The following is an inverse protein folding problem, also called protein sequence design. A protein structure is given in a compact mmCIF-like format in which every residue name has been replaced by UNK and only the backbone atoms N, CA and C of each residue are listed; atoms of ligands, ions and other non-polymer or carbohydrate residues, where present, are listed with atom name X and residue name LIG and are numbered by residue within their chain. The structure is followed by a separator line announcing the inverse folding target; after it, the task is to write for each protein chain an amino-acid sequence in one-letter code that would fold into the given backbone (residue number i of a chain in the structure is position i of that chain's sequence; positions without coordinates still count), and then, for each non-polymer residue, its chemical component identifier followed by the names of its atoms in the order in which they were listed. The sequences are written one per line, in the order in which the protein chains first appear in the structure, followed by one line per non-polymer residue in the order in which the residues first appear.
data_IF_048079229604
#
_entry.id   IF_048079229604
#
_cell.length_a   1.000
_cell.length_b   1.000
_cell.length_c   1.000
_cell.angle_alpha   90.00
_cell.angle_beta   90.00
_cell.angle_gamma   90.00
#
_symmetry.space_group_name_H-M   'P 1'
#
loop_
_entity.id
_entity.type
_entity.pdbx_description
1 polymer ?
#
# COMPACT_ATOMS: atom_id res chain seq x y z
N UNK A 1 -6.84 15.97 -6.49
CA UNK A 1 -7.46 15.99 -7.49
C UNK A 1 -8.73 14.96 -6.39
N UNK A 2 -9.89 15.38 -7.71
CA UNK A 2 -10.75 14.10 -7.70
C UNK A 2 -10.72 12.76 -7.81
N UNK A 3 -9.55 12.58 -8.68
CA UNK A 3 -8.92 11.38 -8.82
C UNK A 3 -8.30 10.47 -7.47
N UNK A 4 -7.76 11.44 -6.38
CA UNK A 4 -7.22 11.13 -5.05
C UNK A 4 -7.88 10.56 -4.57
N UNK A 5 -8.99 11.82 -4.31
CA UNK A 5 -10.17 11.34 -3.40
C UNK A 5 -11.00 9.94 -3.41
N UNK A 6 -11.35 9.72 -4.83
CA UNK A 6 -11.68 8.71 -5.38
C UNK A 6 -11.35 7.26 -4.58
N UNK A 7 -9.63 7.21 -5.05
CA UNK A 7 -8.73 6.09 -4.79
C UNK A 7 -8.19 6.02 -3.23
N UNK A 8 -8.51 6.37 -2.45
CA UNK A 8 -8.39 6.91 -0.99
C UNK A 8 -9.38 6.83 0.14
N UNK A 9 -10.36 6.92 -0.83
CA UNK A 9 -11.76 6.67 -0.52
C UNK A 9 -12.19 5.02 -0.35
N UNK A 10 -11.93 4.17 -1.71
CA UNK A 10 -11.91 2.88 -1.82
C UNK A 10 -11.04 1.91 -1.11
N UNK A 11 -9.70 2.52 -0.38
CA UNK A 11 -9.05 2.02 0.70
C UNK A 11 -10.04 1.67 1.80
N UNK A 12 -10.90 2.76 2.15
CA UNK A 12 -11.73 2.86 3.32
C UNK A 12 -12.93 1.77 3.31
N UNK A 13 -13.34 1.19 1.99
CA UNK A 13 -14.29 -0.05 1.32
C UNK A 13 -13.39 -1.31 1.85
N UNK A 14 -12.01 -1.09 1.91
CA UNK A 14 -11.58 -2.75 2.16
C UNK A 14 -10.93 -3.28 3.39
N UNK A 15 -11.03 -1.39 4.14
CA UNK A 15 -11.16 -1.89 6.15
C UNK A 15 -12.25 -3.07 6.72
N UNK A 16 -11.81 -4.32 7.06
CA UNK A 16 -12.69 -4.87 7.14
C UNK A 16 -12.32 -5.50 8.84
N UNK A 17 -13.14 -5.58 10.20
CA UNK A 17 -12.40 -5.71 11.56
C UNK A 17 -12.65 -7.86 11.15
N UNK A 18 -13.52 -7.60 10.70
CA UNK A 18 -13.97 -9.16 10.11
C UNK A 18 -12.32 -9.98 9.79
N UNK A 19 -11.76 -9.90 8.57
CA UNK A 19 -10.50 -10.11 8.10
C UNK A 19 -9.46 -9.91 9.38
N UNK A 20 -9.20 -9.26 10.08
CA UNK A 20 -7.87 -9.17 11.19
C UNK A 20 -8.41 -10.45 12.44
N UNK A 21 -9.97 -10.35 12.46
CA UNK A 21 -10.49 -11.35 13.66
C UNK A 21 -9.75 -12.78 13.21
N UNK A 22 -10.18 -12.87 11.67
CA UNK A 22 -9.84 -14.16 10.57
C UNK A 22 -8.17 -14.67 10.38
N UNK A 23 -7.39 -13.57 10.57
CA UNK A 23 -5.91 -13.37 10.10
C UNK A 23 -5.27 -13.45 11.38
N UNK A 24 -6.40 -13.78 12.83
CA UNK A 24 -5.22 -14.11 14.00
C UNK A 24 -4.15 -13.59 14.00
N UNK A 25 -3.27 -13.76 14.80
CA UNK A 25 -1.65 -13.12 15.04
C UNK A 25 -1.00 -13.05 14.27
N UNK A 26 -0.96 -13.43 13.08
CA UNK A 26 0.23 -13.25 11.86
C UNK A 26 -0.09 -11.86 11.43
N UNK A 27 -1.53 -11.73 11.00
CA UNK A 27 -2.15 -10.66 10.65
C UNK A 27 -1.73 -9.79 10.84
N UNK A 28 -1.63 -9.48 12.05
CA UNK A 28 -1.52 -8.25 13.85
C UNK A 28 -0.20 -8.23 13.83
N UNK A 29 0.69 -9.16 13.60
CA UNK A 29 2.36 -9.44 13.84
C UNK A 29 3.06 -8.84 12.33
N UNK A 30 2.15 -8.98 11.53
CA UNK A 30 2.90 -8.25 10.20
C UNK A 30 2.44 -6.97 10.14
N UNK A 31 1.24 -6.53 10.83
CA UNK A 31 0.79 -5.14 10.43
C UNK A 31 1.43 -4.49 11.25
N UNK A 32 2.31 -4.94 12.44
CA UNK A 32 3.13 -3.82 13.69
C UNK A 32 3.75 -3.98 12.72
N UNK A 33 4.49 -5.06 12.13
CA UNK A 33 6.14 -4.92 10.98
C UNK A 33 6.11 -3.69 10.47
N UNK A 34 4.59 -4.21 9.86
CA UNK A 34 5.00 -3.36 8.68
C UNK A 34 4.59 -1.52 9.09
N UNK A 35 3.43 -1.07 10.08
CA UNK A 35 3.65 -0.28 10.75
C UNK A 35 5.04 0.49 11.59
N UNK A 36 6.09 -0.16 11.64
CA UNK A 36 7.28 -0.44 12.02
C UNK A 36 8.31 0.45 10.75
N UNK A 37 7.88 -0.23 9.89
CA UNK A 37 8.73 0.02 8.60
C UNK A 37 8.34 1.56 8.34
N UNK A 38 6.85 1.65 8.17
CA UNK A 38 6.37 3.24 7.86
C UNK A 38 6.59 4.06 8.80
N UNK A 39 6.74 4.25 10.17
CA UNK A 39 7.81 4.93 10.86
C UNK A 39 9.40 5.26 10.85
N UNK A 40 10.33 4.04 10.60
CA UNK A 40 11.30 4.28 10.19
C UNK A 40 11.69 4.87 8.84
N UNK A 41 11.30 4.51 8.05
CA UNK A 41 11.21 5.42 6.73
C UNK A 41 10.96 6.96 6.65
N UNK A 42 10.26 7.47 7.34
CA UNK A 42 10.06 8.58 7.52
C UNK A 42 10.81 9.21 8.62
N UNK A 43 11.56 8.70 9.95
CA UNK A 43 12.66 9.06 10.29
C UNK A 43 13.83 9.14 8.94
N UNK A 44 14.13 8.15 8.90
CA UNK A 44 15.02 8.31 7.78
C UNK A 44 15.40 9.05 6.95
N UNK A 45 13.90 9.26 6.01
CA UNK A 45 13.74 10.13 5.14
C UNK A 45 14.26 12.16 5.44
N UNK A 46 13.60 12.43 6.92
CA UNK A 46 13.79 13.46 7.68
C UNK A 46 14.90 13.31 8.05
N UNK A 47 15.55 12.59 8.57
CA UNK A 47 17.06 12.86 9.31
C UNK A 47 18.28 13.16 7.90
N UNK A 48 17.93 11.83 6.77
CA UNK A 48 18.45 12.42 5.57
C UNK A 48 18.84 13.88 5.07
N UNK A 49 17.01 14.13 4.92
CA UNK A 49 16.84 15.81 4.75
C UNK A 49 17.23 16.82 5.47
N UNK A 50 17.47 16.99 6.90
CA UNK A 50 18.42 17.84 7.39
C UNK A 50 19.80 17.81 7.33
N UNK A 51 20.69 16.54 7.11
CA UNK A 51 22.01 16.23 6.99
C UNK A 51 22.34 16.51 5.25
N UNK A 52 21.77 16.43 4.94
CA UNK A 52 21.44 17.61 3.21
C UNK A 52 20.93 18.58 2.55
N UNK A 53 20.36 18.98 3.93
CA UNK A 53 20.19 20.46 3.45
C UNK A 53 18.67 20.47 2.86
N UNK A 54 18.15 18.96 2.57
CA UNK A 54 16.62 19.26 1.86
C UNK A 54 15.57 19.80 3.02
N UNK A 55 14.68 20.25 2.20
CA UNK A 55 13.84 20.65 3.54
C UNK A 55 12.99 19.52 4.04
N UNK A 56 12.32 18.99 5.18
CA UNK A 56 12.26 17.97 5.51
C UNK A 56 10.67 17.58 5.35
N UNK A 57 9.73 18.42 4.77
CA UNK A 57 9.01 18.50 4.11
C UNK A 57 8.91 17.08 3.19
N UNK A 58 9.81 17.99 2.10
CA UNK A 58 10.17 17.47 0.75
C UNK A 58 10.38 15.83 0.93
N UNK A 59 11.80 16.08 2.20
CA UNK A 59 12.39 14.42 2.36
C UNK A 59 11.58 13.87 2.75
N UNK A 60 10.50 13.88 3.59
CA UNK A 60 9.05 13.79 4.35
C UNK A 60 8.28 12.90 3.09
N UNK A 61 8.19 13.32 1.53
CA UNK A 61 7.79 12.97 0.48
C UNK A 61 8.14 11.59 -0.19
N UNK A 62 9.78 11.28 0.19
CA UNK A 62 10.57 10.25 -0.37
C UNK A 62 10.57 9.18 1.01
N UNK A 63 10.24 9.29 1.61
CA UNK A 63 9.96 8.17 3.26
C UNK A 63 8.68 7.19 2.47
N UNK A 64 7.79 6.84 3.61
CA UNK A 64 6.85 5.76 3.69
C UNK A 64 5.30 6.38 2.84
N UNK A 65 5.33 7.76 2.71
CA UNK A 65 4.43 8.42 1.75
C UNK A 65 4.96 7.72 -0.01
N UNK A 66 5.94 8.39 -0.51
CA UNK A 66 6.49 7.47 -1.48
C UNK A 66 6.47 5.77 -1.55
N UNK A 67 7.14 5.32 -0.72
CA UNK A 67 7.51 4.06 -0.52
C UNK A 67 6.31 3.24 -0.54
N UNK A 68 6.24 3.22 0.78
CA UNK A 68 4.68 2.22 1.26
C UNK A 68 3.45 2.75 0.26
N UNK A 69 3.01 3.83 0.38
CA UNK A 69 2.01 4.29 0.04
C UNK A 69 2.14 4.59 -1.64
N UNK A 70 2.98 4.17 -2.17
CA UNK A 70 3.07 4.63 -3.57
C UNK A 70 2.39 5.88 -4.38
N UNK A 71 2.36 5.67 -5.51
CA UNK A 71 2.00 6.57 -5.98
C UNK A 71 0.56 7.76 -5.76
N UNK A 72 -0.34 6.90 -5.10
CA UNK A 72 -1.23 7.20 -4.55
C UNK A 72 -1.53 8.24 -3.18
N UNK A 73 -0.54 7.55 -2.21
CA UNK A 73 -0.31 9.13 -0.92
C UNK A 73 0.62 9.82 -1.57
N UNK A 74 1.63 9.65 -2.35
CA UNK A 74 2.80 10.07 -2.86
C UNK A 74 1.74 12.13 -3.35
N UNK A 75 0.97 11.59 -4.34
CA UNK A 75 -0.16 12.53 -5.15
C UNK A 75 -1.03 13.11 -4.29
N UNK A 76 -1.31 12.45 -3.41
CA UNK A 76 -2.26 13.59 -2.46
C UNK A 76 -1.46 14.19 -1.81
N UNK A 77 -0.62 13.90 -0.78
CA UNK A 77 0.24 14.64 0.33
C UNK A 77 0.84 15.43 -0.77
N UNK A 78 1.61 15.65 -1.39
CA UNK A 78 2.39 16.37 -2.36
C UNK A 78 1.82 17.99 -2.79
N UNK A 79 0.82 18.07 -3.11
CA UNK A 79 -0.29 19.32 -3.28
C UNK A 79 -0.36 20.10 -1.92
N UNK A 80 -0.91 19.15 -0.86
CA UNK A 80 -0.05 20.05 0.19
C UNK A 80 0.61 20.87 1.14
N UNK A 81 1.98 20.32 0.73
CA UNK A 81 3.24 20.46 0.46
C UNK A 81 3.85 21.51 -0.71
N UNK A 82 3.10 21.88 -1.60
CA UNK A 82 3.23 22.60 -2.49
C UNK A 82 2.65 24.01 -2.31
N UNK A 83 0.81 23.63 -1.08
CA UNK A 83 0.46 25.15 -0.61
C UNK A 83 1.32 25.65 0.31
N UNK A 84 1.73 24.78 1.19
CA UNK A 84 2.83 25.39 1.83
C UNK A 84 4.25 25.77 1.35
N UNK A 85 3.89 26.14 0.23
CA UNK A 85 5.44 27.23 -0.37
C UNK A 85 6.10 26.27 -1.01
N UNK A 86 6.33 25.03 -1.21
CA UNK A 86 7.48 24.11 -1.75
C UNK A 86 7.28 23.50 -2.74
N UNK A 87 8.07 24.44 -3.62
CA UNK A 87 7.86 24.17 -5.19
C UNK A 87 8.32 22.73 -5.48
N UNK A 88 8.18 21.94 -6.19
CA UNK A 88 8.59 20.98 -6.91
C UNK A 88 7.99 19.56 -6.07
N UNK A 89 7.57 19.72 -4.56
CA UNK A 89 6.84 18.85 -3.86
C UNK A 89 6.54 17.40 -4.98
N UNK A 90 5.71 17.69 -5.93
CA UNK A 90 4.73 16.62 -6.71
C UNK A 90 6.00 16.01 -7.56
N UNK A 91 7.01 16.37 -8.08
CA UNK A 91 7.86 16.15 -8.65
C UNK A 91 8.88 14.75 -8.02
N UNK A 92 8.98 15.49 -6.84
CA UNK A 92 9.59 14.52 -5.96
C UNK A 92 9.18 13.10 -5.31
N UNK A 93 7.87 13.54 -4.95
CA UNK A 93 6.85 12.53 -4.81
C UNK A 93 6.20 11.35 -5.44
N UNK A 94 6.23 11.58 -6.38
CA UNK A 94 6.01 10.47 -8.15
C UNK A 94 7.43 9.95 -8.63
N UNK A 95 8.63 10.70 -8.90
CA UNK A 95 10.01 10.22 -8.55
C UNK A 95 9.95 9.20 -7.61
N UNK A 96 9.78 9.65 -6.84
CA UNK A 96 10.50 8.52 -5.22
C UNK A 96 9.60 7.37 -5.40
N UNK A 97 8.10 7.42 -5.76
CA UNK A 97 7.32 6.30 -5.81
C UNK A 97 7.60 5.25 -7.16
N UNK A 98 7.37 6.46 -7.69
CA UNK A 98 8.58 5.48 -9.16
C UNK A 98 9.73 4.70 -9.14
N UNK A 99 10.54 5.15 -8.51
CA UNK A 99 11.96 4.10 -7.87
C UNK A 99 11.33 3.18 -7.11
N UNK A 100 10.69 3.39 -5.58
CA UNK A 100 10.21 2.82 -5.08
C UNK A 100 8.93 1.53 -5.54
N UNK A 101 8.80 1.68 -6.31
CA UNK A 101 8.33 0.20 -7.25
C UNK A 101 8.82 -0.67 -8.54
N UNK A 102 9.85 0.25 -8.87
CA UNK A 102 11.13 -0.82 -9.57
C UNK A 102 11.88 -1.46 -8.52
N UNK A 103 12.24 -0.37 -7.27
CA UNK A 103 12.95 -1.35 -6.36
C UNK A 103 12.30 -2.64 -5.75
N UNK A 104 11.02 -1.95 -5.16
CA UNK A 104 10.32 -2.94 -5.01
C UNK A 104 10.18 -4.15 -5.66
N UNK A 105 9.96 -4.27 -6.78
CA UNK A 105 9.68 -5.38 -7.82
C UNK A 105 10.94 -5.97 -8.13
N UNK A 106 11.72 -5.16 -8.07
CA UNK A 106 13.58 -5.85 -7.76
C UNK A 106 14.22 -6.65 -6.77
N UNK A 107 14.02 -6.48 -5.94
CA UNK A 107 14.65 -6.44 -4.60
C UNK A 107 13.55 -7.62 -3.66
N UNK A 108 12.45 -7.95 -3.92
CA UNK A 108 11.62 -9.37 -2.74
C UNK A 108 12.29 -10.31 -3.29
N UNK A 109 11.82 -10.77 -4.66
CA UNK A 109 12.63 -12.25 -5.25
C UNK A 109 14.24 -12.63 -4.78
N UNK A 110 15.11 -11.33 -4.83
CA UNK A 110 16.21 -12.07 -4.10
C UNK A 110 16.08 -12.05 -3.07
N UNK A 111 15.86 -11.08 -1.99
CA UNK A 111 15.98 -10.76 -0.55
C UNK A 111 15.16 -12.48 0.10
N UNK A 112 14.01 -12.95 -0.84
CA UNK A 112 13.61 -14.26 -0.39
C UNK A 112 14.34 -15.20 -0.41
N UNK A 113 14.64 -15.41 -1.97
CA UNK A 113 15.81 -16.16 -2.29
C UNK A 113 16.79 -16.34 -1.57
N UNK A 114 17.57 -15.80 -1.20
CA UNK A 114 19.00 -15.61 -0.24
C UNK A 114 18.54 -15.75 0.76
N UNK A 115 17.04 -15.52 1.70
CA UNK A 115 16.67 -16.31 3.31
C UNK A 115 16.17 -17.53 2.76
N UNK A 116 16.12 -18.49 1.64
CA UNK A 116 15.34 -19.47 1.77
C UNK A 116 16.88 -20.39 1.39
N UNK A 117 18.09 -20.08 1.09
CA UNK A 117 19.11 -20.36 0.10
C UNK A 117 19.78 -20.65 1.79
N UNK A 118 20.46 -19.28 2.59
CA UNK A 118 21.17 -19.18 3.44
C UNK A 118 20.99 -19.66 5.06
N UNK A 119 19.19 -20.06 4.85
CA UNK A 119 19.05 -20.65 6.04
C UNK A 119 18.58 -22.19 5.95
N UNK A 120 18.42 -22.72 4.54
CA UNK A 120 18.43 -24.06 4.32
C UNK A 120 17.08 -24.34 4.52
N UNK A 121 16.02 -23.36 4.25
CA UNK A 121 14.73 -23.65 5.19
C UNK A 121 13.28 -25.05 4.13
N UNK A 122 13.24 -25.62 5.19
CA UNK A 122 12.63 -26.80 4.21
C UNK A 122 11.46 -26.28 3.65
N UNK A 123 11.29 -26.69 2.71
CA UNK A 123 10.24 -26.35 1.86
C UNK A 123 9.36 -28.00 2.14
N UNK A 124 8.56 -28.01 3.40
CA UNK A 124 8.01 -28.65 3.72
C UNK A 124 6.78 -29.60 3.00
N UNK A 125 6.59 -30.88 2.27
CA UNK A 125 5.92 -31.06 1.14
C UNK A 125 4.58 -31.12 2.68
N UNK A 126 3.30 -30.30 2.75
CA UNK A 126 2.07 -30.77 2.86
C UNK A 126 1.33 -31.08 1.56
N UNK A 127 0.64 -32.12 2.28
CA UNK A 127 -0.35 -32.58 1.62
C UNK A 127 -1.08 -31.88 0.94
N UNK A 128 -1.36 -31.89 -0.48
CA UNK A 128 -2.22 -30.81 -1.25
C UNK A 128 -3.74 -31.74 -1.17
N UNK A 129 -4.30 -31.60 -0.12
CA UNK A 129 -5.31 -32.92 -0.26
C UNK A 129 -6.55 -32.10 0.57
N UNK A 130 -7.57 -31.54 0.05
CA UNK A 130 -8.58 -30.77 0.17
C UNK A 130 -8.85 -28.84 0.70
N UNK A 131 -8.32 -28.47 0.60
CA UNK A 131 -7.94 -27.19 0.99
C UNK A 131 -8.30 -26.06 -0.48
N UNK A 132 -8.28 -26.71 -1.78
CA UNK A 132 -8.23 -25.64 -2.64
C UNK A 132 -9.32 -25.11 -3.17
N UNK A 133 -10.90 -25.54 -2.94
CA UNK A 133 -12.51 -24.53 -2.87
C UNK A 133 -12.39 -23.51 -2.14
N UNK A 134 -11.80 -23.45 -0.78
CA UNK A 134 -11.93 -22.20 0.20
C UNK A 134 -10.76 -21.27 -0.05
N UNK A 135 -9.56 -21.37 -0.94
CA UNK A 135 -8.80 -20.13 -1.19
C UNK A 135 -9.07 -19.47 -2.91
N UNK A 136 -10.07 -20.24 -3.10
CA UNK A 136 -9.74 -19.41 -4.69
C UNK A 136 -11.45 -18.69 -4.35
N UNK A 137 -11.95 -18.22 -2.98
CA UNK A 137 -12.86 -17.43 -2.85
C UNK A 137 -12.33 -15.71 -2.68
N UNK A 138 -10.84 -15.77 -2.09
CA UNK A 138 -10.20 -14.84 -2.11
C UNK A 138 -9.67 -14.30 -3.60
N UNK A 139 -9.11 -15.02 -4.97
CA UNK A 139 -8.31 -14.61 -5.82
C UNK A 139 -9.24 -15.17 -7.26
N UNK A 140 -10.37 -15.80 -6.78
CA UNK A 140 -11.05 -16.59 -7.96
C UNK A 140 -11.88 -14.83 -8.91
N UNK A 141 -10.34 -14.79 -9.52
CA UNK A 141 -11.48 -13.88 -10.53
C UNK A 141 -12.25 -14.75 -11.61
N UNK A 142 -13.62 -15.03 -10.91
CA UNK A 142 -14.95 -15.68 -11.57
C UNK A 142 -14.93 -14.22 -12.22
N UNK A 143 -14.87 -14.31 -13.28
CA UNK A 143 -15.15 -12.68 -14.26
C UNK A 143 -16.35 -12.65 -14.32
N UNK A 144 -17.24 -12.21 -13.35
CA UNK A 144 -18.41 -11.87 -12.80
C UNK A 144 -18.62 -10.42 -13.94
N UNK A 145 -19.52 -10.55 -15.01
CA UNK A 145 -19.77 -10.05 -15.76
C UNK A 145 -20.10 -8.64 -14.47
N UNK A 146 -18.85 -7.50 -15.15
CA UNK A 146 -19.63 -6.11 -14.61
C UNK A 146 -21.19 -5.70 -14.97
N UNK A 147 -22.05 -5.64 -14.23
CA UNK A 147 -23.30 -4.79 -14.58
C UNK A 147 -23.49 -3.51 -14.49
N UNK A 148 -24.10 -2.60 -15.42
CA UNK A 148 -24.05 -1.42 -15.46
C UNK A 148 -24.85 -0.85 -14.08
N UNK A 149 -25.60 -1.36 -13.92
CA UNK A 149 -26.34 -1.49 -12.70
C UNK A 149 -26.00 -1.89 -11.62
N UNK A 150 -24.89 -2.07 -11.22
CA UNK A 150 -24.57 -2.33 -9.75
C UNK A 150 -23.31 -0.92 -10.07
N UNK A 151 -22.54 -0.89 -11.20
CA UNK A 151 -21.56 0.10 -11.43
C UNK A 151 -21.92 1.63 -11.13
N UNK A 152 -23.39 1.74 -11.29
CA UNK A 152 -24.04 3.03 -11.36
C UNK A 152 -24.39 3.11 -9.82
N UNK A 153 -24.80 1.75 -9.13
CA UNK A 153 -24.31 2.03 -7.46
C UNK A 153 -23.68 1.68 -6.50
N UNK A 154 -22.06 1.05 -7.28
CA UNK A 154 -20.86 1.67 -6.23
C UNK A 154 -20.77 2.81 -6.89
N UNK A 155 -20.74 3.52 -7.57
CA UNK A 155 -20.45 5.03 -7.99
C UNK A 155 -21.16 5.95 -7.04
N UNK A 156 -22.88 5.53 -7.20
CA UNK A 156 -23.54 6.27 -6.11
C UNK A 156 -23.09 6.28 -4.37
N UNK A 157 -22.55 5.11 -3.98
CA UNK A 157 -21.94 4.51 -2.46
C UNK A 157 -20.72 5.33 -2.55
N UNK A 158 -20.08 5.60 -3.55
CA UNK A 158 -18.42 5.99 -3.29
C UNK A 158 -19.04 7.60 -3.37
N UNK A 159 -19.63 8.32 -3.90
CA UNK A 159 -20.24 9.50 -3.84
C UNK A 159 -20.90 9.87 -2.62
N UNK A 160 -22.28 9.38 -2.28
CA UNK A 160 -22.71 9.50 -0.95
C UNK A 160 -21.64 9.29 0.58
N UNK A 161 -20.64 8.45 0.32
CA UNK A 161 -19.10 8.76 1.22
C UNK A 161 -18.33 9.72 1.36
N UNK A 162 -18.18 10.28 -0.25
CA UNK A 162 -17.34 11.68 -0.17
C UNK A 162 -18.45 12.86 0.60
N UNK A 163 -20.13 12.54 0.24
CA UNK A 163 -20.43 14.10 0.90
C UNK A 163 -20.43 13.35 2.34
N UNK A 164 -20.79 13.03 2.85
CA UNK A 164 -20.86 12.74 4.20
C UNK A 164 -19.47 12.94 4.47
N UNK A 165 -18.80 12.15 4.27
CA UNK A 165 -17.18 12.35 4.61
C UNK A 165 -16.66 14.14 4.16
N UNK A 166 -16.83 14.74 3.61
CA UNK A 166 -16.56 16.26 2.97
C UNK A 166 -16.80 16.87 4.77
N UNK A 167 -18.26 16.69 5.04
CA UNK A 167 -18.74 17.11 6.09
C UNK A 167 -17.66 16.73 7.41
N UNK A 168 -17.74 15.74 8.02
CA UNK A 168 -16.64 14.89 9.04
C UNK A 168 -14.89 15.51 8.65
N UNK A 169 -14.75 15.50 7.32
CA UNK A 169 -13.61 16.34 7.01
C UNK A 169 -13.57 17.51 7.59
N UNK A 170 -14.46 18.43 7.46
CA UNK A 170 -14.23 19.97 7.97
C UNK A 170 -14.47 20.20 9.29
N UNK A 171 -15.52 19.13 10.23
CA UNK A 171 -15.30 18.92 11.54
C UNK A 171 -14.24 18.82 12.13
N UNK A 172 -13.52 17.38 11.45
CA UNK A 172 -12.32 17.67 12.43
C UNK A 172 -11.45 18.47 12.28
N UNK A 173 -11.24 18.79 10.90
CA UNK A 173 -10.74 19.84 10.87
C UNK A 173 -10.53 21.35 11.48
N UNK A 174 -11.60 21.60 12.41
CA UNK A 174 -11.39 22.41 13.27
C UNK A 174 -10.62 21.92 14.88
N UNK A 175 -10.16 20.59 14.50
CA UNK A 175 -9.42 20.30 15.56
C UNK A 175 -8.13 19.55 15.43
N UNK A 176 -7.92 19.57 14.49
CA UNK A 176 -6.20 18.92 13.36
C UNK A 176 -6.48 18.87 12.19
N UNK A 177 -5.63 19.72 12.05
CA UNK A 177 -5.39 19.76 10.30
C UNK A 177 -5.19 18.70 9.57
N UNK A 178 -6.02 18.02 8.92
CA UNK A 178 -5.97 16.92 8.25
C UNK A 178 -6.55 16.90 6.69
N UNK A 179 -5.45 15.87 5.80
CA UNK A 179 -6.40 16.45 4.69
C UNK A 179 -7.58 15.87 4.42
N UNK A 180 -8.38 16.66 3.25
CA UNK A 180 -9.65 16.75 2.96
C UNK A 180 -10.38 14.96 2.61
N UNK A 181 -9.27 14.43 2.38
CA UNK A 181 -9.80 12.96 1.74
C UNK A 181 -9.99 12.17 3.20
N UNK A 182 -9.62 12.59 4.37
CA UNK A 182 -9.66 11.53 5.65
C UNK A 182 -11.09 10.97 6.36
N UNK A 183 -12.06 12.14 6.01
CA UNK A 183 -13.46 11.60 6.44
C UNK A 183 -14.29 11.04 5.35
N UNK A 184 -14.27 11.29 3.77
CA UNK A 184 -14.32 10.02 2.60
C UNK A 184 -13.59 8.86 3.21
N UNK A 185 -12.80 8.98 3.66
CA UNK A 185 -11.90 7.10 4.13
C UNK A 185 -12.88 6.51 5.04
N UNK A 186 -12.86 7.68 6.23
CA UNK A 186 -13.46 6.97 7.72
C UNK A 186 -15.08 6.64 7.59
N UNK A 187 -15.92 7.12 6.80
CA UNK A 187 -17.07 7.01 6.21
C UNK A 187 -17.17 5.61 5.17
N UNK A 188 -16.23 5.45 3.96
CA UNK A 188 -16.03 4.28 3.09
C UNK A 188 -15.63 2.95 4.22
N UNK A 189 -15.31 3.22 5.31
CA UNK A 189 -14.49 2.33 6.54
C UNK A 189 -15.78 1.85 7.26
N UNK A 190 -17.13 2.79 7.48
CA UNK A 190 -17.85 2.55 8.45
C UNK A 190 -19.24 1.74 7.29
N UNK A 191 -19.31 2.32 6.40
CA UNK A 191 -19.66 1.66 4.95
C UNK A 191 -19.82 0.12 4.84
N UNK A 192 -18.08 -0.34 4.72
CA UNK A 192 -17.34 -1.59 4.97
C UNK A 192 -18.17 -2.48 5.96
N UNK A 193 -18.26 -1.70 7.40
CA UNK A 193 -17.98 -2.95 8.42
C UNK A 193 -19.55 -2.76 8.74
N UNK A 194 -20.17 -1.86 8.52
CA UNK A 194 -22.26 -2.19 8.70
C UNK A 194 -22.08 -3.20 7.45
N UNK A 195 -21.93 -3.34 6.13
CA UNK A 195 -22.18 -4.07 5.18
C UNK A 195 -21.63 -5.52 5.59
N UNK A 196 -20.48 -5.50 6.13
CA UNK A 196 -19.54 -7.08 6.72
C UNK A 196 -20.64 -7.33 8.09
N UNK A 197 -21.28 -6.52 8.76
CA UNK A 197 -22.13 -6.73 9.70
C UNK A 197 -23.43 -7.44 9.37
N UNK A 198 -24.12 -6.47 8.83
CA UNK A 198 -25.45 -6.97 8.25
C UNK A 198 -25.66 -7.83 7.34
N UNK A 199 -25.15 -7.90 6.27
CA UNK A 199 -24.95 -8.95 4.96
C UNK A 199 -26.28 -8.52 3.86
N UNK A 200 -27.07 -7.34 4.45
CA UNK A 200 -28.16 -6.47 3.67
C UNK A 200 -27.36 -5.61 2.89
N UNK A 201 -26.70 -5.19 3.04
CA UNK A 201 -26.06 -3.81 1.76
C UNK A 201 -25.06 -4.52 1.08
N UNK A 202 -25.06 -4.79 -0.37
CA UNK A 202 -24.18 -5.03 -1.24
C UNK A 202 -23.33 -4.08 -1.86
N UNK A 203 -22.25 -3.92 -1.27
CA UNK A 203 -21.10 -2.50 -1.60
C UNK A 203 -20.85 -2.37 -3.38
N UNK A 204 -21.01 -3.88 -3.73
CA UNK A 204 -20.32 -3.54 -5.19
C UNK A 204 -18.95 -3.54 -5.46
N UNK A 205 -18.52 -4.68 -4.42
CA UNK A 205 -16.58 -4.38 -4.23
C UNK A 205 -16.04 -4.00 -5.59
N UNK A 206 -16.72 -5.31 -6.90
CA UNK A 206 -16.00 -5.26 -7.83
C UNK A 206 -16.20 -3.97 -8.70
N UNK A 207 -17.27 -3.42 -8.54
CA UNK A 207 -17.24 -2.20 -9.60
C UNK A 207 -16.44 -1.04 -8.59
N UNK A 208 -16.43 -1.59 -7.39
CA UNK A 208 -15.92 -0.25 -6.79
C UNK A 208 -14.16 -0.16 -6.69
N UNK A 209 -13.51 -1.80 -6.67
CA UNK A 209 -12.23 -1.29 -7.83
C UNK A 209 -12.16 -1.63 -9.22
N UNK A 210 -12.80 -1.18 -10.14
CA UNK A 210 -12.68 -0.71 -11.31
C UNK A 210 -12.85 0.49 -11.33
N UNK A 211 -13.47 0.93 -10.48
CA UNK A 211 -13.77 3.04 -10.56
C UNK A 211 -12.00 3.52 -9.75
N UNK A 212 -11.85 2.34 -8.90
CA UNK A 212 -10.55 2.66 -7.96
C UNK A 212 -9.45 2.90 -8.89
N UNK A 213 -9.18 1.56 -9.82
CA UNK A 213 -7.91 1.26 -10.93
C UNK A 213 -8.40 2.19 -12.33
N UNK A 214 -9.32 2.73 -12.79
CA UNK A 214 -9.48 3.82 -13.28
C UNK A 214 -9.11 4.96 -13.33
N UNK A 215 -9.61 5.55 -11.79
CA UNK A 215 -9.17 6.69 -11.39
C UNK A 215 -7.85 6.88 -11.24
N UNK A 216 -7.29 5.52 -10.82
CA UNK A 216 -5.68 5.72 -10.32
C UNK A 216 -4.97 6.26 -11.52
N UNK A 217 -5.77 5.28 -12.75
CA UNK A 217 -4.78 5.09 -14.06
C UNK A 217 -4.49 7.00 -14.86
N UNK A 218 -5.65 7.42 -14.35
CA UNK A 218 -5.89 8.72 -15.23
C UNK A 218 -5.26 9.66 -14.40
N UNK A 219 -5.25 9.34 -13.03
CA UNK A 219 -4.58 10.34 -12.06
C UNK A 219 -3.17 10.40 -12.73
N UNK A 220 -2.35 8.87 -12.50
CA UNK A 220 -0.93 8.67 -12.51
C UNK A 220 -0.82 9.50 -14.42
N UNK A 221 -1.61 9.16 -15.22
CA UNK A 221 -1.38 9.99 -16.49
C UNK A 221 -1.21 11.59 -16.33
N UNK A 222 -2.02 11.79 -15.69
CA UNK A 222 -2.30 13.57 -15.51
C UNK A 222 -0.92 13.93 -14.61
N UNK A 223 -0.83 13.41 -13.63
CA UNK A 223 0.65 13.24 -12.70
C UNK A 223 1.69 13.35 -13.59
N UNK A 224 2.16 12.14 -14.48
CA UNK A 224 3.00 12.39 -15.34
C UNK A 224 3.06 13.21 -16.32
N UNK A 225 1.82 14.07 -16.97
CA UNK A 225 2.14 14.96 -17.77
C UNK A 225 2.41 16.24 -17.41
N UNK A 226 2.15 16.27 -15.73
CA UNK A 226 2.56 17.57 -15.54
C UNK A 226 3.69 17.29 -14.79
N UNK A 227 4.57 15.98 -14.76
CA UNK A 227 5.84 16.39 -13.80
C UNK A 227 7.16 17.42 -14.45
N UNK A 228 7.65 18.30 -14.03
CA UNK A 228 8.44 19.01 -14.13
C UNK A 228 9.92 18.46 -13.73
N UNK A 229 10.58 17.56 -14.91
CA UNK A 229 12.03 17.35 -14.61
C UNK A 229 12.93 18.08 -14.39
N UNK A 230 12.60 19.49 -14.66
CA UNK A 230 13.99 19.94 -14.72
C UNK A 230 13.62 20.49 -13.04
N UNK A 231 12.96 20.26 -12.46
CA UNK A 231 12.84 21.32 -10.97
C UNK A 231 13.84 19.73 -9.99
N UNK A 232 14.11 18.61 -10.35
CA UNK A 232 13.91 17.28 -9.84
C UNK A 232 16.03 17.56 -10.42
N UNK A 233 16.23 18.19 -11.40
CA UNK A 233 17.98 18.18 -11.56
C UNK A 233 18.56 18.62 -10.45
N UNK A 234 18.25 20.42 -10.06
CA UNK A 234 18.90 20.41 -8.61
C UNK A 234 19.00 19.59 -7.54
N UNK A 235 18.19 19.02 -6.79
CA UNK A 235 17.92 17.47 -5.96
C UNK A 235 18.28 16.22 -6.44
N UNK A 236 19.22 16.09 -7.42
CA UNK A 236 19.13 14.90 -8.28
C UNK A 236 19.93 13.94 -7.15
N UNK A 237 20.97 14.58 -6.86
CA UNK A 237 22.15 14.03 -5.80
C UNK A 237 21.48 13.47 -4.35
N UNK A 238 20.79 14.43 -3.80
CA UNK A 238 20.60 14.19 -2.56
C UNK A 238 19.14 13.30 -2.59
N UNK A 239 17.99 13.07 -3.31
CA UNK A 239 17.13 12.45 -4.02
C UNK A 239 17.72 10.79 -4.06
N UNK A 240 18.90 10.71 -5.15
CA UNK A 240 19.15 9.81 -4.60
C UNK A 240 19.92 8.90 -4.00
N UNK A 241 20.44 9.23 -2.70
CA UNK A 241 21.02 9.20 -1.55
C UNK A 241 19.32 9.00 -0.72
N UNK A 242 18.65 9.46 -0.41
CA UNK A 242 17.30 9.10 -0.15
C UNK A 242 16.98 7.93 -0.68
N UNK A 243 16.50 7.85 -1.65
CA UNK A 243 16.20 6.97 -2.45
C UNK A 243 17.02 5.33 -2.09
N UNK A 244 17.92 5.25 -2.33
CA UNK A 244 19.07 4.31 -2.04
C UNK A 244 19.12 3.99 -0.31
N UNK A 245 18.83 5.19 0.66
CA UNK A 245 18.77 4.54 1.97
C UNK A 245 17.49 4.22 2.11
N UNK A 246 16.28 4.56 1.59
CA UNK A 246 15.03 3.55 1.73
C UNK A 246 15.01 1.94 1.30
N UNK A 247 15.42 1.97 0.08
CA UNK A 247 15.63 0.87 -0.69
C UNK A 247 16.43 0.07 0.44
N UNK A 248 17.62 0.25 0.95
CA UNK A 248 18.60 -0.23 2.14
C UNK A 248 17.72 -0.50 2.91
N UNK A 249 17.26 0.67 4.05
CA UNK A 249 16.41 0.42 5.18
C UNK A 249 15.38 -0.56 4.74
N UNK A 250 14.71 -0.75 3.94
CA UNK A 250 13.50 -2.28 3.60
C UNK A 250 14.29 -3.07 3.65
N UNK A 251 14.93 -3.28 2.70
CA UNK A 251 15.62 -4.28 2.28
C UNK A 251 16.22 -5.18 3.85
N UNK A 252 17.18 -4.36 4.79
CA UNK A 252 18.03 -4.40 5.92
C UNK A 252 16.34 -4.95 6.71
N UNK A 253 15.64 -4.01 7.45
CA UNK A 253 14.55 -4.67 7.94
C UNK A 253 13.67 -5.57 7.69
N UNK A 254 13.46 -5.60 6.29
CA UNK A 254 12.58 -7.10 6.39
C UNK A 254 13.49 -8.31 6.59
N UNK A 255 14.49 -8.40 5.73
CA UNK A 255 15.68 -9.18 6.22
C UNK A 255 15.95 -9.75 7.92
N UNK A 256 15.91 -8.73 8.48
CA UNK A 256 16.15 -8.72 10.01
C UNK A 256 15.32 -9.20 10.78
N UNK A 257 14.40 -8.40 10.79
CA UNK A 257 13.21 -8.17 11.87
C UNK A 257 11.81 -8.68 11.00
N UNK A 258 11.15 -8.36 9.87
CA UNK A 258 9.85 -9.16 9.55
C UNK A 258 10.15 -10.42 9.41
N UNK A 259 10.90 -11.09 8.35
CA UNK A 259 11.38 -13.02 8.42
C UNK A 259 11.58 -13.06 10.14
N UNK A 260 12.06 -12.56 11.14
CA UNK A 260 12.11 -13.45 12.18
C UNK A 260 10.66 -13.18 13.20
N UNK A 261 10.30 -11.82 12.84
CA UNK A 261 8.60 -11.23 13.45
C UNK A 261 7.82 -12.65 13.24
N UNK A 262 7.83 -13.26 11.87
CA UNK A 262 6.64 -14.04 11.07
C UNK A 262 7.24 -15.56 11.54
N UNK A 263 8.45 -16.02 12.08
CA UNK A 263 8.53 -17.24 12.62
C UNK A 263 9.58 -17.72 12.02
N UNK A 264 10.08 -16.94 10.89
CA UNK A 264 11.95 -17.84 10.60
C UNK A 264 11.83 -19.20 9.41
N UNK A 265 10.40 -19.01 8.77
CA UNK A 265 10.06 -20.26 7.90
C UNK A 265 10.02 -20.00 6.65
N UNK A 266 9.84 -20.94 5.76
CA UNK A 266 9.74 -21.16 4.40
C UNK A 266 8.34 -19.58 4.35
N UNK A 267 7.54 -19.85 4.84
CA UNK A 267 6.24 -18.77 4.90
C UNK A 267 6.67 -17.43 5.42
N UNK A 268 7.49 -17.33 6.03
CA UNK A 268 8.23 -16.16 6.49
C UNK A 268 8.79 -15.75 5.44
N UNK A 269 9.46 -16.09 4.79
CA UNK A 269 10.37 -16.01 3.28
C UNK A 269 9.42 -15.36 2.14
N UNK A 270 8.57 -16.13 1.53
CA UNK A 270 7.90 -15.63 0.88
C UNK A 270 6.72 -14.45 1.42
N UNK A 271 6.53 -13.89 2.48
CA UNK A 271 5.80 -13.11 3.14
C UNK A 271 7.09 -11.80 3.16
N UNK A 272 7.98 -12.12 3.40
CA UNK A 272 9.32 -10.91 3.13
C UNK A 272 9.56 -10.67 1.42
N UNK A 273 9.35 -11.10 0.56
CA UNK A 273 9.15 -10.84 -0.68
C UNK A 273 8.07 -9.96 -0.66
N UNK A 274 6.89 -10.83 -0.13
CA UNK A 274 5.40 -9.43 -0.28
C UNK A 274 5.97 -8.48 0.52
N UNK A 275 6.59 -7.99 1.56
CA UNK A 275 6.56 -6.59 2.26
C UNK A 275 7.52 -6.27 1.48
N UNK A 276 8.98 -6.90 0.98
CA UNK A 276 9.74 -5.83 0.04
C UNK A 276 8.86 -4.86 -0.84
N UNK A 277 7.89 -6.08 -2.16
CA UNK A 277 6.69 -5.17 -2.61
C UNK A 277 5.98 -4.52 -2.65
N UNK A 278 5.08 -4.47 -1.26
CA UNK A 278 4.46 -3.47 -0.94
C UNK A 278 5.15 -2.20 -0.08
N UNK A 279 5.86 -2.76 0.49
CA UNK A 279 7.07 -1.55 1.16
C UNK A 279 7.74 -0.12 0.86
N UNK A 280 7.91 -0.77 -0.38
CA UNK A 280 8.86 -0.27 -1.36
C UNK A 280 7.92 0.53 -2.65
N UNK A 281 6.83 -0.32 -3.09
CA UNK A 281 5.83 0.11 -4.03
C UNK A 281 4.59 0.15 -3.75
N UNK A 282 3.73 -1.33 -4.20
CA UNK A 282 2.49 -1.15 -3.73
C UNK A 282 2.25 -2.62 -3.66
N UNK A 283 1.23 -3.02 -3.27
CA UNK A 283 0.23 -4.63 -2.82
C UNK A 283 0.55 -5.57 -4.32
N UNK A 284 0.29 -4.89 -5.80
CA UNK A 284 0.26 -5.69 -6.37
C UNK A 284 1.67 -6.50 -6.76
N UNK A 285 2.80 -5.17 -7.17
CA UNK A 285 4.28 -5.49 -6.35
C UNK A 285 4.51 -6.84 -5.42
N UNK A 286 4.12 -6.61 -4.47
CA UNK A 286 4.34 -7.65 -3.28
C UNK A 286 3.73 -9.16 -3.65
N UNK A 287 2.44 -9.18 -3.99
CA UNK A 287 1.87 -10.09 -4.63
C UNK A 287 2.63 -11.11 -5.74
N UNK A 288 3.23 -10.12 -6.80
CA UNK A 288 3.96 -10.03 -7.96
C UNK A 288 5.52 -11.35 -7.55
N UNK A 289 6.07 -10.45 -6.58
CA UNK A 289 7.70 -11.00 -5.65
C UNK A 289 7.12 -12.12 -4.86
N UNK A 290 5.74 -12.57 -4.52
CA UNK A 290 5.17 -13.70 -3.81
C UNK A 290 5.46 -14.95 -4.86
N UNK A 291 4.64 -14.71 -6.12
CA UNK A 291 4.32 -15.69 -6.89
C UNK A 291 5.72 -15.90 -7.98
N UNK A 292 6.69 -15.22 -7.87
CA UNK A 292 8.14 -15.59 -8.52
C UNK A 292 8.87 -16.06 -7.77
N UNK A 293 8.41 -16.15 -6.07
CA UNK A 293 9.34 -17.25 -5.23
C UNK A 293 8.47 -18.64 -5.20
N UNK A 294 7.00 -18.52 -5.27
CA UNK A 294 6.17 -19.68 -4.61
C UNK A 294 6.37 -20.37 -6.58
N UNK A 295 6.62 -19.73 -7.67
CA UNK A 295 6.84 -20.75 -8.75
C UNK A 295 8.31 -21.18 -8.93
N UNK A 296 9.04 -20.79 -7.69
CA UNK A 296 10.45 -21.71 -8.17
C UNK A 296 10.58 -22.61 -7.07
N UNK A 297 9.87 -22.20 -5.77
CA UNK A 297 9.65 -23.14 -4.16
C UNK A 297 8.33 -24.20 -4.29
N UNK A 298 7.35 -23.55 -3.89
CA UNK A 298 6.19 -23.64 -3.27
C UNK A 298 5.22 -22.88 -2.80
N UNK A 299 3.91 -23.34 -3.36
CA UNK A 299 2.94 -21.97 -2.58
C UNK A 299 2.89 -21.77 -1.15
N UNK A 300 2.81 -20.77 -0.75
CA UNK A 300 2.54 -20.29 0.67
C UNK A 300 1.21 -20.14 0.99
N UNK A 301 -0.12 -20.78 1.18
CA UNK A 301 -1.06 -20.12 1.69
C UNK A 301 -1.30 -19.08 2.59
N UNK A 302 -0.32 -19.17 3.53
CA UNK A 302 -0.36 -18.33 5.19
C UNK A 302 -0.01 -16.70 4.51
N UNK A 303 1.29 -16.93 3.51
CA UNK A 303 1.55 -15.47 3.07
C UNK A 303 0.44 -15.04 2.00
N UNK A 304 0.08 -15.37 0.93
CA UNK A 304 -0.96 -15.00 0.23
C UNK A 304 -2.33 -14.50 1.07
N UNK A 305 -2.58 -15.26 2.52
CA UNK A 305 -3.03 -14.77 3.28
C UNK A 305 -3.43 -13.41 3.75
N UNK A 306 -2.38 -13.74 4.14
CA UNK A 306 -1.01 -12.86 5.24
C UNK A 306 -1.33 -11.37 4.39
N UNK A 307 -0.55 -11.44 3.76
CA UNK A 307 -0.09 -9.55 3.10
C UNK A 307 -1.00 -9.37 2.54
N UNK A 308 -2.15 -9.93 1.51
CA UNK A 308 -3.27 -8.44 0.70
C UNK A 308 -3.90 -7.82 2.37
N UNK A 309 -3.96 -8.90 3.26
CA UNK A 309 -5.10 -7.83 4.15
C UNK A 309 -4.27 -7.44 4.77
N UNK A 310 -2.96 -7.18 4.63
CA UNK A 310 -2.43 -6.51 5.78
C UNK A 310 -1.96 -5.02 4.25
N UNK A 311 -1.34 -5.39 3.50
CA UNK A 311 -0.68 -4.36 2.35
C UNK A 311 -1.96 -3.71 1.55
N UNK A 312 -2.99 -4.11 1.31
CA UNK A 312 -3.93 -3.60 0.83
C UNK A 312 -5.29 -2.90 1.65
N UNK A 313 -5.48 -3.52 2.82
CA UNK A 313 -6.36 -2.95 3.93
C UNK A 313 -6.14 -2.30 4.70
N UNK A 314 -4.90 -2.83 5.41
CA UNK A 314 -4.83 -1.53 6.63
C UNK A 314 -3.41 -1.14 6.62
N UNK A 315 -2.59 -1.32 5.81
CA UNK A 315 -1.48 -0.50 6.12
C UNK A 315 -1.49 1.11 5.74
N UNK A 316 -2.87 1.74 4.89
CA UNK A 316 -3.19 2.66 4.64
C UNK A 316 -3.36 3.63 5.09
N UNK A 317 -4.06 3.04 6.40
CA UNK A 317 -4.88 3.95 7.16
C UNK A 317 -3.63 4.46 8.69
N UNK A 318 -2.36 3.81 8.53
CA UNK A 318 -1.18 4.09 8.70
C UNK A 318 -0.10 5.41 7.95
N UNK A 319 -0.26 5.13 6.82
CA UNK A 319 0.84 5.98 6.23
C UNK A 319 -0.37 7.12 5.62
#
# INVERSE_FOLDING_TARGET
GLGDVYKRQSIGFNASWRLLKVGGRKVVLFLLSAIMLVVLQNIVAVSIGYATGINPLIALLTGSTAMTGGHGTAAAMAPIVEEMGYSGAKSVAIAAATFGLIAGSSLGGPLANRLIRRKNLEVKAEVIEEKHKNDEFLFNNSIKKLDGENFAKAFFIILLAMFIGSYLSIYINQFLKFPSYIGPMLIAAVFRNISDATTKVDLHYEEIHVLESVSLNLFLGMAMISLRLWELASLAGQLTLLLLAQALLAYVFIYFITFRVMGSNYDSAVLSAGHVGFGLGATPNGIANMQSVTDKYKYSHIAFFVMPIVGALFIDFFN
#
